data_IF_259214973792
#
_entry.id   IF_259214973792
#
_cell.length_a   1.000
_cell.length_b   1.000
_cell.length_c   1.000
_cell.angle_alpha   90.00
_cell.angle_beta   90.00
_cell.angle_gamma   90.00
#
_symmetry.space_group_name_H-M   'P 1'
#
loop_
_entity.id
_entity.type
_entity.pdbx_description
1 polymer ?
#
# COMPACT_ATOMS: atom_id res chain seq x y z
N UNK A 1 -19.22 -8.46 -0.90
CA UNK A 1 -17.58 -8.98 -1.27
C UNK A 1 -18.42 -8.91 -3.37
N UNK A 2 -18.11 -7.61 -3.47
CA UNK A 2 -18.25 -7.19 -4.79
C UNK A 2 -16.84 -7.52 -5.59
N UNK A 3 -17.21 -8.12 -6.53
CA UNK A 3 -16.01 -8.55 -7.19
C UNK A 3 -16.39 -7.63 -8.60
N UNK A 4 -15.78 -6.38 -8.24
CA UNK A 4 -15.70 -5.60 -9.32
C UNK A 4 -14.26 -5.27 -9.89
N UNK A 5 -14.13 -5.81 -11.25
CA UNK A 5 -13.30 -5.42 -12.31
C UNK A 5 -12.43 -6.27 -13.15
N UNK A 6 -13.09 -7.18 -13.96
CA UNK A 6 -12.58 -8.17 -14.59
C UNK A 6 -11.63 -7.08 -15.55
N UNK A 7 -10.35 -7.52 -14.83
CA UNK A 7 -8.98 -7.45 -15.99
C UNK A 7 -8.04 -7.30 -14.78
N UNK A 8 -7.23 -8.53 -14.96
CA UNK A 8 -6.38 -9.35 -14.26
C UNK A 8 -5.50 -8.39 -13.57
N UNK A 9 -4.82 -7.11 -14.53
CA UNK A 9 -4.25 -6.47 -14.34
C UNK A 9 -4.02 -5.71 -12.93
N UNK A 10 -5.02 -5.46 -12.34
CA UNK A 10 -5.04 -4.77 -11.12
C UNK A 10 -5.67 -5.56 -9.95
N UNK A 11 -4.93 -6.18 -8.67
CA UNK A 11 -5.29 -6.58 -7.37
C UNK A 11 -4.74 -5.46 -6.35
N UNK A 12 -5.98 -5.30 -5.86
CA UNK A 12 -6.27 -4.46 -4.71
C UNK A 12 -6.45 -5.25 -3.37
N UNK A 13 -5.95 -4.47 -2.15
CA UNK A 13 -6.00 -5.29 -1.15
C UNK A 13 -6.41 -4.02 0.05
N UNK A 14 -7.25 -4.25 1.15
CA UNK A 14 -7.25 -3.16 1.83
C UNK A 14 -7.21 -3.82 3.39
N UNK A 15 -6.21 -3.22 4.06
CA UNK A 15 -6.13 -3.28 5.30
C UNK A 15 -6.69 -2.47 6.71
N UNK A 16 -7.03 -2.65 7.66
CA UNK A 16 -7.85 -1.90 8.07
C UNK A 16 -6.65 -1.06 8.99
N UNK A 17 -6.52 0.31 9.98
CA UNK A 17 -5.82 0.72 10.92
C UNK A 17 -5.98 -0.19 12.10
N UNK A 18 -5.02 0.36 13.10
CA UNK A 18 -4.60 -0.24 14.77
C UNK A 18 -5.47 0.79 15.61
N UNK A 19 -5.73 1.65 15.14
CA UNK A 19 -6.53 3.18 15.68
C UNK A 19 -7.66 2.48 15.62
N UNK A 20 -8.19 1.53 14.98
CA UNK A 20 -9.93 1.02 14.66
C UNK A 20 -10.85 2.50 14.89
N UNK A 21 -10.46 3.39 14.04
CA UNK A 21 -11.10 4.48 13.30
C UNK A 21 -11.37 3.64 12.22
N UNK A 22 -12.54 3.73 11.83
CA UNK A 22 -13.58 2.97 10.74
C UNK A 22 -12.78 3.82 9.12
N UNK A 23 -12.43 5.26 9.39
CA UNK A 23 -12.00 5.99 8.11
C UNK A 23 -11.09 5.86 8.10
N UNK A 24 -9.69 4.95 8.79
CA UNK A 24 -8.53 4.62 8.28
C UNK A 24 -8.43 3.57 7.68
N UNK A 25 -7.33 3.67 6.48
CA UNK A 25 -7.13 2.35 5.93
C UNK A 25 -5.75 2.89 5.19
N UNK A 26 -5.35 1.23 4.85
CA UNK A 26 -4.38 1.46 3.54
C UNK A 26 -4.89 0.60 2.69
N UNK A 27 -4.50 0.93 1.60
CA UNK A 27 -4.70 0.26 0.40
C UNK A 27 -3.40 -0.22 -0.24
N UNK A 28 -3.22 -1.67 -0.30
CA UNK A 28 -2.42 -2.28 -1.67
C UNK A 28 -3.02 -2.35 -2.63
N UNK A 29 -2.23 -1.67 -3.88
CA UNK A 29 -2.43 -1.82 -5.48
C UNK A 29 -1.47 -2.18 -5.89
N UNK A 30 -1.13 -3.51 -6.33
CA UNK A 30 -0.29 -4.12 -7.20
C UNK A 30 -0.92 -4.07 -8.69
N UNK A 31 0.03 -3.59 -9.54
CA UNK A 31 0.06 -3.70 -11.32
C UNK A 31 0.51 -4.95 -11.58
N UNK A 32 -0.16 -5.40 -12.61
CA UNK A 32 0.70 -6.99 -13.33
C UNK A 32 0.49 -6.79 -14.40
N UNK A 33 1.41 -7.15 -15.66
CA UNK A 33 1.31 -7.10 -16.68
C UNK A 33 -0.09 -8.28 -17.57
N UNK A 34 0.29 -8.34 -18.62
CA UNK A 34 -0.26 -9.24 -19.43
C UNK A 34 -0.14 -10.79 -19.22
N UNK A 35 1.10 -11.37 -18.27
CA UNK A 35 1.69 -12.28 -18.05
C UNK A 35 1.67 -12.53 -16.74
N UNK A 36 1.16 -11.96 -15.98
CA UNK A 36 1.10 -11.98 -14.27
C UNK A 36 2.37 -11.10 -13.70
N UNK A 37 2.86 -10.99 -14.36
CA UNK A 37 4.94 -9.98 -13.47
C UNK A 37 4.00 -8.86 -13.09
N UNK A 38 4.34 -8.59 -11.91
CA UNK A 38 4.49 -7.37 -11.09
C UNK A 38 5.14 -5.80 -11.94
N UNK A 39 4.47 -5.29 -12.09
CA UNK A 39 4.68 -4.19 -12.80
C UNK A 39 5.58 -2.57 -11.30
N UNK A 40 3.91 -2.64 -10.76
CA UNK A 40 3.93 -1.48 -10.14
C UNK A 40 3.64 -2.24 -8.62
N UNK A 41 3.53 -1.67 -7.73
CA UNK A 41 3.16 -2.12 -6.18
C UNK A 41 2.64 -0.47 -5.07
N UNK A 42 2.23 -0.21 -5.27
CA UNK A 42 1.56 1.60 -4.09
C UNK A 42 1.15 0.94 -3.17
N UNK A 43 1.72 1.45 -2.23
CA UNK A 43 0.83 1.52 -0.42
C UNK A 43 0.46 2.51 -0.27
N UNK A 44 -1.11 2.93 0.14
CA UNK A 44 -1.31 4.49 -0.35
C UNK A 44 -2.67 4.28 1.18
N UNK A 45 -1.99 5.00 2.33
CA UNK A 45 -2.44 5.28 3.18
C UNK A 45 -3.45 6.40 3.33
N UNK A 46 -4.81 6.24 3.66
CA UNK A 46 -5.76 6.98 3.67
C UNK A 46 -6.21 6.83 5.33
N UNK A 47 -6.41 8.09 5.99
CA UNK A 47 -6.46 8.14 7.43
C UNK A 47 -7.65 9.52 7.47
N UNK A 48 -8.69 9.02 7.97
CA UNK A 48 -9.95 10.24 8.33
C UNK A 48 -9.17 11.09 9.31
N UNK A 49 -9.72 12.40 9.34
CA UNK A 49 -9.07 13.04 10.22
C UNK A 49 -7.56 14.18 9.64
N UNK A 50 -7.10 13.78 8.77
CA UNK A 50 -5.66 13.90 8.56
C UNK A 50 -5.60 15.52 8.62
N UNK A 51 -4.31 15.87 9.15
CA UNK A 51 -4.09 17.15 9.38
C UNK A 51 -3.68 17.78 8.26
N UNK A 52 -4.05 18.85 7.96
CA UNK A 52 -4.49 20.06 6.55
C UNK A 52 -3.69 19.74 5.52
N UNK A 53 -4.16 19.82 4.64
CA UNK A 53 -3.28 19.67 3.01
C UNK A 53 -2.03 20.01 3.53
N UNK A 54 -1.78 21.15 3.46
CA UNK A 54 -0.25 22.45 3.70
C UNK A 54 0.74 21.15 4.62
N UNK A 55 0.39 20.76 5.79
CA UNK A 55 0.91 19.56 6.28
C UNK A 55 1.36 18.39 5.60
N UNK A 56 0.34 17.87 4.74
CA UNK A 56 0.88 16.51 3.74
C UNK A 56 2.00 17.02 2.74
N UNK A 57 1.64 18.60 1.75
CA UNK A 57 2.23 18.61 0.82
C UNK A 57 3.88 18.82 1.71
N UNK A 58 3.66 19.20 2.85
CA UNK A 58 5.47 19.67 3.95
C UNK A 58 5.93 18.62 3.79
N UNK A 59 5.52 17.50 4.01
CA UNK A 59 6.24 16.00 4.56
C UNK A 59 6.48 15.50 2.97
N UNK A 60 5.64 15.36 2.05
CA UNK A 60 5.65 15.26 0.66
C UNK A 60 7.09 15.96 0.03
N UNK A 61 7.31 17.11 0.45
CA UNK A 61 8.38 18.26 0.24
C UNK A 61 9.80 17.34 0.87
N UNK A 62 9.65 17.14 2.65
CA UNK A 62 10.68 16.55 2.78
C UNK A 62 11.09 15.18 2.30
N UNK A 63 10.12 14.08 1.60
CA UNK A 63 10.70 13.12 1.22
C UNK A 63 11.51 13.45 -0.07
N UNK A 64 10.59 14.16 -0.83
CA UNK A 64 11.62 14.27 -2.31
C UNK A 64 12.85 15.48 -1.69
N UNK A 65 13.05 15.58 -0.59
CA UNK A 65 14.59 16.03 -0.21
C UNK A 65 15.59 15.53 0.04
N UNK A 66 15.11 14.06 0.02
CA UNK A 66 15.72 13.02 0.96
C UNK A 66 15.91 13.02 2.39
N UNK A 67 14.55 13.84 2.97
CA UNK A 67 14.35 13.97 4.40
C UNK A 67 13.58 12.76 4.77
N UNK A 68 13.52 12.52 6.63
CA UNK A 68 12.74 11.45 6.66
C UNK A 68 11.30 12.49 6.31
N UNK A 69 9.79 12.00 6.25
CA UNK A 69 8.93 12.43 5.86
C UNK A 69 7.66 11.53 6.90
N UNK A 70 6.90 11.87 7.53
CA UNK A 70 6.21 11.10 7.93
C UNK A 70 4.82 11.28 7.82
N UNK A 71 4.31 10.79 6.65
CA UNK A 71 2.96 10.67 6.39
C UNK A 71 1.37 10.51 6.93
N UNK A 72 1.67 10.74 8.62
CA UNK A 72 0.93 10.11 8.93
C UNK A 72 0.86 8.45 9.34
N UNK A 73 1.66 8.23 10.60
CA UNK A 73 1.41 6.63 10.83
C UNK A 73 0.05 5.94 10.72
N UNK A 74 0.13 4.81 9.80
CA UNK A 74 -0.63 3.66 9.41
C UNK A 74 0.15 3.37 10.36
N UNK A 75 -0.77 2.26 11.38
CA UNK A 75 -0.76 1.06 12.10
C UNK A 75 -1.35 0.20 12.05
N UNK A 76 -0.51 -1.05 11.54
CA UNK A 76 -1.17 -2.49 10.77
C UNK A 76 -2.21 -2.43 11.90
N UNK A 77 -2.59 -3.47 11.56
CA UNK A 77 -3.40 -4.50 12.97
C UNK A 77 -2.75 -5.92 12.99
N UNK A 78 -2.69 -6.30 13.78
CA UNK A 78 -2.12 -7.81 14.29
C UNK A 78 -2.66 -8.19 13.79
N UNK A 79 -3.67 -8.85 13.51
CA UNK A 79 -4.69 -9.93 12.77
C UNK A 79 -4.26 -10.06 11.19
N UNK A 80 -4.28 -8.80 10.49
CA UNK A 80 -3.90 -8.68 9.44
C UNK A 80 -2.05 -8.68 8.93
N UNK A 81 -1.13 -9.19 9.81
CA UNK A 81 0.61 -9.04 9.89
C UNK A 81 0.38 -10.11 9.17
N UNK A 82 0.01 -11.55 9.03
CA UNK A 82 0.10 -12.71 8.29
C UNK A 82 0.39 -12.40 6.87
N UNK A 83 -0.98 -11.67 6.57
CA UNK A 83 -1.29 -11.77 5.13
C UNK A 83 -0.96 -10.49 4.61
N UNK A 84 0.04 -9.60 5.45
CA UNK A 84 0.37 -8.17 4.78
C UNK A 84 2.20 -9.30 4.37
N UNK A 85 2.75 -9.82 5.37
CA UNK A 85 3.91 -10.67 5.22
C UNK A 85 3.74 -11.53 4.41
N UNK A 86 2.73 -12.14 4.19
CA UNK A 86 2.56 -13.49 2.42
C UNK A 86 2.90 -12.29 1.47
N UNK A 87 2.09 -11.47 1.16
CA UNK A 87 1.94 -10.20 -0.19
C UNK A 87 3.37 -10.10 -0.17
N UNK A 88 3.86 -9.07 0.73
CA UNK A 88 5.71 -9.12 0.74
C UNK A 88 6.32 -9.94 0.08
N UNK A 89 6.00 -10.79 0.93
CA UNK A 89 7.18 -11.88 0.19
C UNK A 89 6.96 -12.54 -1.23
N UNK A 90 5.72 -12.53 -1.38
CA UNK A 90 4.85 -12.75 -2.81
C UNK A 90 6.02 -11.81 -4.15
N UNK A 91 6.19 -10.41 -3.72
CA UNK A 91 6.78 -9.97 -4.93
C UNK A 91 7.99 -9.62 -4.32
N UNK A 92 8.48 -10.13 -3.65
CA UNK A 92 9.72 -10.24 -3.66
C UNK A 92 10.55 -11.26 -4.35
N UNK A 93 10.09 -12.56 -4.08
CA UNK A 93 10.46 -13.56 -4.87
C UNK A 93 9.92 -13.45 -6.31
N UNK A 94 8.91 -12.75 -6.65
CA UNK A 94 8.75 -12.76 -7.91
C UNK A 94 10.10 -11.99 -8.77
N UNK A 95 10.44 -10.99 -7.97
CA UNK A 95 11.55 -10.36 -8.83
C UNK A 95 12.82 -10.89 -8.51
N UNK A 96 13.36 -12.31 -8.66
CA UNK A 96 14.26 -12.82 -8.36
C UNK A 96 14.51 -13.95 -9.06
N UNK A 97 13.81 -14.47 -9.98
CA UNK A 97 13.61 -15.82 -10.61
C UNK A 97 13.61 -14.97 -12.23
N UNK A 98 13.59 -14.00 -12.64
CA UNK A 98 13.64 -13.79 -14.28
C UNK A 98 15.30 -13.20 -14.04
N UNK A 99 16.05 -13.43 -14.17
CA UNK A 99 17.71 -13.01 -13.89
C UNK A 99 18.25 -14.48 -14.21
N UNK A 100 18.06 -15.21 -14.89
CA UNK A 100 19.02 -16.68 -15.70
C UNK A 100 18.83 -16.53 -17.12
#
# INVERSE_FOLDING_TARGET
MDRLLEGNRFQIMRFSCGCYDAGHSLSVVIERDDEGNVIECSFEPYLVGKPRLWWRIKQAIKCLKGKDGGLGDFTLREEDYSEMVNLVSSLVRTNYTSGT
#
